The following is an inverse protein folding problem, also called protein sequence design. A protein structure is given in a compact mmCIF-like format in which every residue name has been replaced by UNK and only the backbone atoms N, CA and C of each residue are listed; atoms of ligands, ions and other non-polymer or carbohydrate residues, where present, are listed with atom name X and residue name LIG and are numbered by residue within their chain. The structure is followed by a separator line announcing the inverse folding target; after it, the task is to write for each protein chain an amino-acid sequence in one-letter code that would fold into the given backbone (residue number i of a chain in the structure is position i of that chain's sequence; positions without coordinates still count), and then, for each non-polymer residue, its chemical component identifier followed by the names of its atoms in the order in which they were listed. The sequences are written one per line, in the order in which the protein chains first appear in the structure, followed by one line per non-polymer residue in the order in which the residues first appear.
data_IF_867165791843
#
_entry.id   IF_867165791843
#
_cell.length_a   1.000
_cell.length_b   1.000
_cell.length_c   1.000
_cell.angle_alpha   90.00
_cell.angle_beta   90.00
_cell.angle_gamma   90.00
#
_symmetry.space_group_name_H-M   'P 1'
#
loop_
_entity.id
_entity.type
_entity.pdbx_description
1 polymer ?
#
# COMPACT_ATOMS: atom_id res chain seq x y z
N UNK A 1 -0.68 -18.28 12.62
CA UNK A 1 -0.30 -17.74 11.45
C UNK A 1 1.32 -18.92 11.74
N UNK A 2 1.84 -19.55 10.65
CA UNK A 2 3.26 -20.29 10.63
C UNK A 2 4.73 -19.15 10.82
N UNK A 3 5.34 -19.72 11.56
CA UNK A 3 6.79 -19.10 12.30
C UNK A 3 6.97 -18.68 9.98
N UNK A 4 7.09 -19.54 9.17
CA UNK A 4 7.41 -19.13 8.27
C UNK A 4 6.53 -17.82 7.69
N UNK A 5 5.85 -17.52 7.40
CA UNK A 5 4.84 -16.25 6.80
C UNK A 5 5.18 -15.38 8.14
N UNK A 6 5.79 -15.13 9.54
CA UNK A 6 5.78 -14.07 10.10
C UNK A 6 7.00 -13.95 9.77
N UNK A 7 8.32 -14.33 9.33
CA UNK A 7 9.53 -14.49 9.24
C UNK A 7 9.33 -13.95 7.47
N UNK A 8 8.80 -14.38 6.46
CA UNK A 8 8.65 -13.45 5.39
C UNK A 8 7.88 -12.25 5.30
N UNK A 9 7.27 -11.63 6.69
CA UNK A 9 6.36 -10.60 6.62
C UNK A 9 7.47 -9.98 7.06
N UNK A 10 8.73 -9.90 8.14
CA UNK A 10 9.35 -9.31 8.81
C UNK A 10 10.64 -8.85 7.70
N UNK A 11 10.81 -9.83 6.99
CA UNK A 11 12.04 -9.37 5.67
C UNK A 11 11.62 -8.36 5.03
N UNK A 12 9.55 -8.71 4.57
CA UNK A 12 9.77 -7.64 3.70
C UNK A 12 9.51 -5.92 4.09
N UNK A 13 9.20 -6.02 5.05
CA UNK A 13 8.85 -5.32 5.96
C UNK A 13 10.07 -4.32 6.41
N UNK A 14 11.36 -5.01 6.98
CA UNK A 14 12.57 -4.48 7.56
C UNK A 14 13.29 -4.01 6.20
N UNK A 15 12.92 -4.65 4.56
CA UNK A 15 13.36 -4.38 3.09
C UNK A 15 12.52 -2.71 3.11
N UNK A 16 11.44 -2.49 3.57
CA UNK A 16 10.43 -1.54 2.86
C UNK A 16 11.14 -0.39 3.70
N UNK A 17 11.36 -0.58 5.10
CA UNK A 17 12.13 0.82 6.19
C UNK A 17 13.86 1.09 5.34
N UNK A 18 14.14 0.09 5.43
CA UNK A 18 15.25 0.53 4.43
C UNK A 18 15.56 1.26 3.88
N UNK A 19 14.45 1.19 2.51
CA UNK A 19 14.36 1.75 1.07
C UNK A 19 13.80 2.96 1.44
N UNK A 20 12.89 2.85 2.59
CA UNK A 20 11.46 3.75 2.70
C UNK A 20 12.37 5.35 2.74
N UNK A 21 13.39 5.51 3.20
CA UNK A 21 13.84 6.96 3.27
C UNK A 21 14.25 7.91 1.78
N UNK A 22 15.30 6.51 0.99
CA UNK A 22 15.85 7.09 -0.09
C UNK A 22 14.63 6.92 -1.23
N UNK A 23 13.48 6.15 -1.32
CA UNK A 23 12.35 6.01 -2.35
C UNK A 23 11.34 7.79 -2.15
N UNK A 24 11.22 7.93 -0.86
CA UNK A 24 10.60 9.04 -0.55
C UNK A 24 10.74 10.63 -0.87
N UNK A 25 12.20 10.41 -1.02
CA UNK A 25 12.89 12.02 -1.63
C UNK A 25 12.45 11.77 -3.25
N UNK A 26 12.62 10.62 -3.45
CA UNK A 26 12.14 10.70 -5.03
C UNK A 26 10.39 11.36 -5.34
N UNK A 27 10.75 11.98 -6.20
CA UNK A 27 9.40 12.78 -6.54
C UNK A 27 8.48 12.42 -7.46
N UNK A 28 8.95 11.48 -8.33
CA UNK A 28 8.16 10.42 -8.93
C UNK A 28 7.35 9.28 -7.90
N UNK A 29 8.01 8.70 -7.17
CA UNK A 29 7.48 7.74 -6.16
C UNK A 29 5.88 8.55 -5.70
N UNK A 30 5.29 6.71 -5.70
CA UNK A 30 3.95 7.07 -4.82
C UNK A 30 4.23 6.65 -3.34
N UNK A 31 3.61 7.54 -2.74
CA UNK A 31 3.43 7.17 -1.48
C UNK A 31 2.05 7.35 -0.83
N UNK A 32 1.34 6.21 0.11
CA UNK A 32 0.42 6.49 0.66
C UNK A 32 0.94 6.73 2.49
N UNK A 33 -0.25 7.81 2.69
CA UNK A 33 -0.06 8.13 4.04
C UNK A 33 -1.22 7.96 4.85
N UNK A 34 -1.51 7.30 5.73
CA UNK A 34 -2.32 6.61 6.68
C UNK A 34 -2.15 7.29 8.27
N UNK A 35 -3.34 7.11 8.63
CA UNK A 35 -3.07 7.69 10.60
C UNK A 35 -2.59 6.39 11.18
N UNK A 36 -1.65 6.48 11.46
CA UNK A 36 -1.22 5.63 12.69
C UNK A 36 -2.30 5.46 13.66
N UNK A 37 -2.63 3.85 13.83
CA UNK A 37 -4.17 3.34 14.60
C UNK A 37 -3.38 3.69 16.56
N UNK A 38 -2.47 3.29 16.49
CA UNK A 38 -1.80 3.31 17.93
C UNK A 38 -1.55 4.60 18.05
N UNK A 39 -0.19 5.39 17.45
CA UNK A 39 0.33 7.09 17.57
C UNK A 39 -0.91 8.42 17.20
N UNK A 40 -1.14 7.64 16.31
CA UNK A 40 -2.24 8.96 15.71
C UNK A 40 -1.63 9.96 14.43
N UNK A 41 0.03 9.44 14.77
CA UNK A 41 0.41 10.12 13.60
C UNK A 41 1.19 9.52 12.28
N UNK A 42 1.14 10.20 11.14
CA UNK A 42 1.36 10.32 9.84
C UNK A 42 1.85 9.24 9.77
N UNK A 43 1.97 7.74 8.88
CA UNK A 43 2.71 6.92 8.50
C UNK A 43 2.57 6.91 7.36
N UNK A 44 3.77 6.81 6.36
CA UNK A 44 3.96 6.97 5.39
C UNK A 44 4.48 5.47 4.60
N UNK A 45 3.85 5.44 3.22
CA UNK A 45 4.58 4.29 3.37
C UNK A 45 4.55 4.05 1.21
N UNK A 46 5.87 3.67 1.08
CA UNK A 46 6.07 4.02 -0.69
C UNK A 46 5.30 2.95 -0.96
N UNK A 47 4.51 2.72 -2.10
CA UNK A 47 3.20 1.83 -3.20
C UNK A 47 3.37 1.99 -4.10
N UNK A 48 3.28 1.08 -5.06
CA UNK A 48 3.04 0.60 -6.32
C UNK A 48 1.56 0.72 -6.57
N UNK A 49 1.51 1.63 -7.62
CA UNK A 49 -0.29 1.36 -7.96
C UNK A 49 -0.57 2.43 -9.26
N UNK A 50 -1.50 2.49 -9.45
CA UNK A 50 -2.29 2.96 -10.29
C UNK A 50 -3.58 4.05 -10.52
N UNK A 51 -3.71 5.12 -11.14
CA UNK A 51 -4.45 6.05 -11.22
C UNK A 51 -5.44 5.45 -12.05
N UNK A 52 -6.88 5.56 -11.77
CA UNK A 52 -8.01 5.41 -12.93
C UNK A 52 -8.77 6.69 -12.79
N UNK A 53 -8.49 7.66 -13.35
CA UNK A 53 -9.97 8.53 -13.20
C UNK A 53 -9.42 9.81 -11.76
N UNK A 54 -10.68 9.08 -10.92
CA UNK A 54 -10.65 10.06 -9.73
C UNK A 54 -10.02 8.81 -8.42
N UNK A 55 -9.91 7.55 -9.06
CA UNK A 55 -9.60 6.70 -8.30
C UNK A 55 -8.22 6.09 -7.89
N UNK A 56 -7.72 5.35 -7.13
CA UNK A 56 -5.87 5.19 -7.42
C UNK A 56 -5.91 3.34 -6.58
N UNK A 57 -5.83 2.57 -7.30
CA UNK A 57 -5.92 1.85 -7.04
C UNK A 57 -4.33 0.66 -7.08
N UNK A 58 -4.03 -0.24 -5.91
CA UNK A 58 -2.72 -0.50 -5.22
C UNK A 58 -3.22 -2.40 -4.56
N UNK A 59 -2.46 -3.27 -4.77
CA UNK A 59 -2.52 -4.50 -4.17
C UNK A 59 -1.99 -4.31 -3.02
N UNK A 60 -2.10 -4.70 -1.70
CA UNK A 60 -0.83 -5.04 -0.19
C UNK A 60 -0.98 -6.76 -0.70
N UNK A 61 0.82 -6.73 -0.09
CA UNK A 61 1.45 -8.11 -0.35
C UNK A 61 1.02 -9.05 0.37
N UNK A 62 0.80 -8.73 1.79
CA UNK A 62 0.15 -8.87 2.80
C UNK A 62 -0.65 -9.04 3.32
N UNK A 63 -2.07 -8.41 2.74
CA UNK A 63 -3.21 -8.18 2.87
C UNK A 63 -3.68 -7.66 4.48
N UNK A 64 -4.31 -8.13 5.51
CA UNK A 64 -4.68 -7.91 6.40
C UNK A 64 -3.46 -7.21 7.69
N UNK A 65 -2.64 -7.91 7.19
CA UNK A 65 -1.30 -8.17 7.90
C UNK A 65 -0.53 -7.01 7.98
N UNK A 66 -0.62 -6.14 6.75
CA UNK A 66 -0.03 -4.94 6.29
C UNK A 66 -0.25 -3.88 7.34
N UNK A 67 0.21 -3.13 7.74
CA UNK A 67 0.34 -1.88 9.01
C UNK A 67 -0.39 -1.07 8.40
N UNK A 68 -0.24 -0.60 7.08
CA UNK A 68 -1.14 0.04 6.41
C UNK A 68 -2.52 0.03 5.91
N UNK A 69 -2.69 -1.21 6.05
CA UNK A 69 -3.96 -2.13 5.66
C UNK A 69 -4.74 -1.85 7.13
N UNK A 70 -4.26 -2.45 8.78
CA UNK A 70 -4.95 -2.06 9.64
C UNK A 70 -4.91 -0.51 9.95
N UNK A 71 -4.14 0.08 10.03
CA UNK A 71 -4.42 1.50 10.06
C UNK A 71 -6.03 1.93 9.49
N UNK A 72 -6.35 1.61 7.81
CA UNK A 72 -6.61 2.37 6.66
C UNK A 72 -8.40 1.45 7.70
N UNK A 73 -7.84 0.19 8.06
CA UNK A 73 -9.71 -0.21 9.12
C UNK A 73 -9.90 0.23 10.21
N UNK A 74 -8.74 1.02 10.69
CA UNK A 74 -9.13 1.94 11.57
C UNK A 74 -9.92 3.35 11.61
N UNK A 75 -9.24 3.70 10.56
CA UNK A 75 -9.51 5.26 9.71
C UNK A 75 -8.97 5.23 8.23
N UNK A 76 -10.15 5.01 7.48
CA UNK A 76 -9.89 4.71 5.85
C UNK A 76 -9.74 6.00 5.61
N UNK A 77 -9.78 7.59 5.89
CA UNK A 77 -8.88 8.85 5.54
C UNK A 77 -7.72 8.58 5.29
N UNK A 78 -6.99 8.82 4.00
CA UNK A 78 -5.80 8.64 3.38
C UNK A 78 -5.44 9.61 2.81
N UNK A 79 -4.07 10.25 1.97
CA UNK A 79 -3.79 11.24 1.41
C UNK A 79 -2.22 10.01 1.22
N UNK A 80 -2.43 10.59 -0.48
CA UNK A 80 -1.89 9.56 -1.64
C UNK A 80 -0.95 11.00 -2.61
N UNK A 81 0.30 10.57 -2.24
CA UNK A 81 1.30 11.70 -3.37
C UNK A 81 1.67 10.61 -4.52
N UNK A 82 0.99 11.65 -5.57
CA UNK A 82 1.39 10.89 -6.79
C UNK A 82 1.95 12.37 -7.52
N UNK A 83 3.08 11.80 -8.34
CA UNK A 83 3.90 12.64 -8.55
C UNK A 83 4.28 13.80 -7.94
N UNK A 84 4.63 13.72 -6.67
CA UNK A 84 4.81 15.21 -6.20
C UNK A 84 4.30 15.89 -5.07
N UNK A 85 2.90 15.27 -5.61
CA UNK A 85 1.28 16.06 -5.35
C UNK A 85 0.65 15.78 -4.26
N UNK A 86 -0.20 15.49 -3.22
CA UNK A 86 -0.98 15.34 -2.46
C UNK A 86 -2.52 15.41 -2.93
N UNK A 87 -3.06 13.93 -2.89
CA UNK A 87 -4.31 14.11 -2.34
C UNK A 87 -5.17 13.65 -1.47
N UNK A 88 -6.00 13.88 -1.20
CA UNK A 88 -6.81 13.58 0.21
C UNK A 88 -7.51 12.32 -0.81
N UNK A 89 -8.18 11.15 0.44
CA UNK A 89 -9.21 10.43 -0.23
C UNK A 89 -9.40 9.55 0.76
N UNK A 90 -10.43 8.80 0.60
CA UNK A 90 -11.24 7.66 1.12
C UNK A 90 -10.56 6.52 0.73
N UNK A 91 -10.20 5.21 1.85
CA UNK A 91 -9.38 3.83 1.54
C UNK A 91 -10.75 2.88 1.41
N UNK A 92 -10.61 2.00 0.38
CA UNK A 92 -11.63 0.98 0.36
C UNK A 92 -10.82 -0.06 0.32
N UNK A 93 -11.44 -1.26 1.53
CA UNK A 93 -10.61 -2.33 0.68
C UNK A 93 -11.51 -3.63 0.05
N UNK A 94 -11.32 -4.03 -0.59
CA UNK A 94 -12.04 -5.00 -1.65
C UNK A 94 -11.55 -6.35 -1.20
N UNK A 95 -11.80 -6.88 -0.36
CA UNK A 95 -11.75 -8.48 -0.15
C UNK A 95 -12.18 -9.24 -1.22
N UNK A 96 -13.58 -8.89 -1.84
CA UNK A 96 -13.87 -9.65 -2.94
C UNK A 96 -13.62 -9.53 -4.42
N UNK A 97 -12.55 -8.57 -4.68
CA UNK A 97 -11.57 -8.08 -6.09
C UNK A 97 -11.04 -9.89 -5.83
N UNK A 98 -10.39 -9.73 -7.24
CA UNK A 98 -9.15 -10.33 -8.00
C UNK A 98 -7.47 -9.77 -8.16
N UNK A 99 -7.74 -9.90 -6.87
CA UNK A 99 -5.57 -9.03 -6.41
C UNK A 99 -4.78 -9.58 -7.85
N UNK A 100 -4.77 -11.05 -8.43
CA UNK A 100 -3.88 -11.26 -9.25
C UNK A 100 -4.79 -10.38 -10.53
N UNK A 101 -5.59 -10.79 -11.08
CA UNK A 101 -5.95 -9.87 -11.92
C UNK A 101 -5.86 -8.50 -11.85
N UNK A 102 -5.92 -8.02 -10.73
CA UNK A 102 -5.56 -6.15 -10.50
C UNK A 102 -4.02 -5.84 -10.60
N UNK A 103 -3.28 -7.18 -10.17
CA UNK A 103 -1.80 -6.73 -10.46
C UNK A 103 -0.98 -6.39 -12.01
N UNK A 104 -1.96 -7.20 -12.98
CA UNK A 104 -1.86 -7.69 -14.08
C UNK A 104 -1.81 -6.22 -15.03
N UNK A 105 -2.38 -5.16 -14.53
CA UNK A 105 -3.17 -3.95 -14.33
C UNK A 105 -1.95 -2.92 -14.12
N UNK A 106 -1.21 -3.22 -12.86
CA UNK A 106 -0.50 -2.57 -12.15
C UNK A 106 1.17 -2.34 -12.72
N UNK A 107 2.00 -1.53 -12.18
CA UNK A 107 3.56 -0.82 -12.43
C UNK A 107 4.18 -2.64 -12.40
N UNK A 108 5.15 -2.82 -13.43
CA UNK A 108 5.59 -4.26 -13.34
C UNK A 108 6.44 -4.46 -12.33
N UNK A 109 6.68 -3.08 -11.70
CA UNK A 109 7.82 -3.65 -10.39
C UNK A 109 7.50 -3.96 -9.14
N UNK A 110 5.65 -3.17 -9.05
CA UNK A 110 5.20 -3.39 -7.52
C UNK A 110 4.69 -5.10 -7.62
N UNK A 111 4.00 -5.08 -8.84
CA UNK A 111 3.63 -6.60 -9.29
C UNK A 111 4.78 -7.94 -9.13
N UNK A 112 6.07 -7.42 -9.60
CA UNK A 112 7.17 -8.50 -9.38
C UNK A 112 7.18 -8.45 -7.49
N UNK A 113 7.06 -7.28 -6.72
CA UNK A 113 7.59 -7.20 -5.70
C UNK A 113 6.08 -8.17 -4.71
N UNK A 114 5.51 -7.69 -5.08
CA UNK A 114 4.19 -8.56 -4.66
C UNK A 114 4.22 -9.69 -4.86
N UNK A 115 4.33 -10.40 -6.08
CA UNK A 115 4.50 -11.86 -6.44
C UNK A 115 5.58 -13.07 -5.48
N UNK A 116 6.56 -11.87 -5.25
CA UNK A 116 7.93 -12.39 -4.48
C UNK A 116 7.60 -12.37 -2.84
N UNK A 117 6.92 -11.71 -2.32
CA UNK A 117 6.92 -11.54 -0.90
C UNK A 117 5.43 -11.49 -0.59
N UNK A 118 4.66 -11.51 -1.27
CA UNK A 118 2.99 -11.59 -0.62
C UNK A 118 2.19 -13.12 -0.35
N UNK A 119 1.67 -12.61 1.03
CA UNK A 119 1.33 -14.14 1.04
C UNK A 119 -0.18 -14.06 1.44
N UNK A 120 -0.58 -13.01 1.16
CA UNK A 120 -2.13 -12.45 1.40
C UNK A 120 -2.63 -11.64 0.78
N UNK A 121 -2.75 -11.04 -0.55
CA UNK A 121 -2.94 -10.40 -1.64
C UNK A 121 -4.37 -9.90 -1.11
N UNK A 122 -4.08 -8.26 -1.09
CA UNK A 122 -5.44 -7.51 -1.07
C UNK A 122 -5.72 -6.59 -1.80
N UNK A 123 -6.68 -6.22 -2.83
CA UNK A 123 -7.12 -5.19 -3.20
C UNK A 123 -7.45 -4.16 -2.51
N UNK A 124 -6.49 -2.59 -2.83
CA UNK A 124 -6.87 -1.35 -2.18
C UNK A 124 -7.47 -0.86 -2.89
N UNK A 125 -8.62 0.33 -2.80
CA UNK A 125 -8.90 1.16 -3.65
C UNK A 125 -8.70 2.60 -2.94
N UNK A 126 -8.13 3.60 -3.54
CA UNK A 126 -8.41 4.54 -2.52
C UNK A 126 -9.71 5.85 -3.42
N UNK A 127 -10.68 6.42 -3.40
CA UNK A 127 -11.08 6.81 -3.74
C UNK A 127 -10.60 8.37 -3.43
N UNK A 128 -10.38 9.64 -4.81
CA UNK A 128 -9.46 10.92 -4.20
C UNK A 128 -10.63 11.96 -4.43
N UNK A 129 -10.73 12.64 -2.83
CA UNK A 129 -11.55 13.91 -2.87
C UNK A 129 -11.50 15.30 -4.01
N UNK A 130 -9.67 15.40 -4.32
CA UNK A 130 -9.17 16.59 -4.97
C UNK A 130 -8.49 15.95 -6.36
#
# INVERSE_FOLDING_TARGET
MSRLADLRFRAATSFQRRVNPLMRRLPLQTVLETKGRVSGLPRRTPVGGRRVGDSFWLVSEFGERSQYVCNIKADPRVRVRIRGRWHTGTAHLLPDDDPVARLRRLPKVNGLGVRAFGTDLLTVRVDLAD
#
